data_IF_671775487810
#
_entry.id   IF_671775487810
#
_cell.length_a   1.000
_cell.length_b   1.000
_cell.length_c   1.000
_cell.angle_alpha   90.00
_cell.angle_beta   90.00
_cell.angle_gamma   90.00
#
_symmetry.space_group_name_H-M   'P 1'
#
loop_
_entity.id
_entity.type
_entity.pdbx_description
1 polymer ?
#
# COMPACT_ATOMS: atom_id res chain seq x y z
N UNK A 1 -5.50 -11.43 -13.38
CA UNK A 1 -4.45 -10.43 -13.06
C UNK A 1 -4.08 -10.69 -11.74
N UNK A 2 -2.45 -10.48 -11.10
CA UNK A 2 -2.01 -10.21 -9.78
C UNK A 2 -2.35 -9.86 -8.87
N UNK A 3 -2.63 -10.26 -7.87
CA UNK A 3 -3.20 -9.55 -6.29
C UNK A 3 -2.46 -9.46 -5.22
N UNK A 4 -2.75 -8.56 -4.17
CA UNK A 4 -1.81 -8.11 -3.25
C UNK A 4 -2.50 -7.43 -2.08
N UNK A 5 -2.04 -7.12 -1.14
CA UNK A 5 -2.54 -5.71 -0.30
C UNK A 5 -0.81 -4.89 0.60
N UNK A 6 -1.18 -3.93 0.96
CA UNK A 6 -0.44 -3.55 1.69
C UNK A 6 -1.00 -3.10 3.24
N UNK A 7 0.39 -3.11 4.29
CA UNK A 7 0.09 -2.16 5.35
C UNK A 7 0.67 -1.31 5.44
N UNK A 8 0.43 0.00 6.71
CA UNK A 8 0.79 1.12 6.80
C UNK A 8 1.31 1.21 7.80
N UNK A 9 2.09 1.64 8.02
CA UNK A 9 2.83 1.46 9.53
C UNK A 9 2.54 3.40 9.87
N UNK A 10 1.35 3.00 10.50
CA UNK A 10 0.51 4.45 11.21
C UNK A 10 1.16 5.66 11.99
N UNK A 11 2.21 4.97 12.95
CA UNK A 11 3.17 5.63 13.76
C UNK A 11 4.12 6.43 12.91
N UNK A 12 4.52 5.78 11.80
CA UNK A 12 6.00 6.11 10.76
C UNK A 12 5.69 7.30 9.74
N UNK A 13 4.23 6.71 9.62
CA UNK A 13 3.51 7.52 8.52
C UNK A 13 3.57 9.30 8.64
N UNK A 14 4.00 10.08 7.36
CA UNK A 14 4.00 11.41 7.77
C UNK A 14 3.31 12.30 6.59
N UNK A 15 2.23 11.28 6.20
CA UNK A 15 0.97 12.19 5.19
C UNK A 15 1.27 12.45 4.33
N UNK A 16 2.32 12.12 3.75
CA UNK A 16 2.72 12.97 2.60
C UNK A 16 2.43 12.66 1.21
N UNK A 17 1.48 11.70 1.03
CA UNK A 17 0.04 11.67 -0.28
C UNK A 17 0.89 10.62 -1.32
N UNK A 18 2.71 10.94 -1.08
CA UNK A 18 3.54 10.35 -2.64
C UNK A 18 2.37 9.18 -2.84
N UNK A 19 2.33 8.08 -1.97
CA UNK A 19 1.94 6.59 -2.38
C UNK A 19 0.72 6.73 -3.21
N UNK A 20 -0.18 7.50 -2.63
CA UNK A 20 -1.52 7.96 -3.70
C UNK A 20 -1.71 8.08 -5.19
N UNK A 21 -0.07 8.81 -5.68
CA UNK A 21 0.19 9.47 -6.61
C UNK A 21 0.94 8.16 -7.41
N UNK A 22 1.56 7.53 -6.27
CA UNK A 22 2.55 6.28 -7.22
C UNK A 22 1.57 4.88 -7.54
N UNK A 23 0.48 5.19 -6.70
CA UNK A 23 -0.14 4.01 -6.91
C UNK A 23 -1.29 3.86 -8.45
N UNK A 24 -0.95 3.24 -9.43
CA UNK A 24 -1.58 3.00 -10.55
C UNK A 24 -2.75 2.29 -10.46
N UNK A 25 -3.54 1.57 -9.47
CA UNK A 25 -4.77 1.14 -9.42
C UNK A 25 -5.19 2.27 -8.35
N UNK A 26 -5.18 3.44 -7.66
CA UNK A 26 -5.64 4.17 -6.63
C UNK A 26 -6.77 3.34 -5.73
N UNK A 27 -5.65 2.85 -5.19
CA UNK A 27 -6.39 2.17 -3.57
C UNK A 27 -6.01 2.67 -2.97
N UNK A 28 -5.29 3.89 -2.67
CA UNK A 28 -4.75 4.40 -1.58
C UNK A 28 -4.77 6.00 -1.22
N UNK A 29 -5.34 5.72 -0.42
CA UNK A 29 -5.95 7.22 0.03
C UNK A 29 -5.45 8.04 1.71
N UNK A 30 -5.67 9.07 1.64
CA UNK A 30 -5.12 9.60 2.94
C UNK A 30 -6.62 9.74 4.09
N UNK A 31 -6.28 9.25 5.52
CA UNK A 31 -7.37 9.14 6.64
C UNK A 31 -7.92 10.82 6.68
N UNK A 32 -8.10 11.12 5.99
CA UNK A 32 -8.80 12.76 6.43
C UNK A 32 -9.73 13.11 7.76
N UNK A 33 -10.58 11.79 8.17
CA UNK A 33 -11.47 11.83 9.43
C UNK A 33 -10.13 11.20 10.98
N UNK A 34 -9.35 11.37 10.50
CA UNK A 34 -8.28 10.40 11.56
C UNK A 34 -7.08 11.37 11.55
N UNK A 35 -5.98 11.44 12.87
CA UNK A 35 -4.77 11.52 13.22
C UNK A 35 -4.20 10.29 13.80
N UNK A 36 -2.89 10.17 13.24
CA UNK A 36 -1.86 9.45 14.19
C UNK A 36 -1.63 9.97 15.54
N UNK A 37 -0.66 9.54 16.15
CA UNK A 37 -0.27 9.92 17.49
C UNK A 37 0.61 10.85 17.47
N UNK A 38 1.15 11.56 15.90
CA UNK A 38 1.94 12.27 15.72
C UNK A 38 0.72 13.26 15.08
N UNK A 39 -0.19 13.46 15.05
CA UNK A 39 -1.21 14.89 14.14
C UNK A 39 -0.78 14.65 12.68
N UNK A 40 -0.57 13.54 12.14
CA UNK A 40 -0.36 13.46 11.05
C UNK A 40 -1.76 12.73 10.43
N UNK A 41 -2.73 13.38 9.07
CA UNK A 41 -3.36 12.57 8.49
C UNK A 41 -2.86 10.88 8.08
N UNK A 42 -2.61 9.90 8.14
CA UNK A 42 -2.35 8.67 7.44
C UNK A 42 -2.55 8.14 6.20
N UNK A 43 -1.52 7.75 5.55
CA UNK A 43 -2.14 6.88 4.38
C UNK A 43 -2.89 5.05 4.68
N UNK A 44 -4.13 5.29 4.28
CA UNK A 44 -4.79 4.04 3.69
C UNK A 44 -4.85 3.32 2.76
N UNK A 45 -5.21 1.87 3.01
CA UNK A 45 -5.54 0.75 1.69
C UNK A 45 -7.22 0.93 1.88
N UNK A 46 -7.94 1.67 0.26
CA UNK A 46 -9.24 1.19 0.68
C UNK A 46 -9.48 0.42 -0.64
N UNK A 47 -9.83 -0.94 -0.45
CA UNK A 47 -9.36 -1.69 -1.71
C UNK A 47 -10.72 -2.91 -1.82
N UNK A 48 -11.18 -2.64 -1.37
CA UNK A 48 -12.72 -3.89 -1.08
C UNK A 48 -13.25 -4.63 -2.49
N UNK A 49 -12.20 -4.18 -3.35
CA UNK A 49 -12.67 -5.29 -4.55
C UNK A 49 -11.66 -5.85 -5.27
N UNK A 50 -10.40 -5.59 -4.12
CA UNK A 50 -9.36 -6.11 -4.47
C UNK A 50 -8.13 -5.83 -5.19
N UNK A 51 -8.00 -4.71 -6.19
CA UNK A 51 -7.00 -4.04 -6.78
C UNK A 51 -5.98 -4.13 -6.79
N UNK A 52 -5.70 -4.05 -5.60
CA UNK A 52 -4.14 -3.88 -5.13
C UNK A 52 -3.69 -4.92 -5.91
N UNK A 53 -2.25 -5.19 -6.65
CA UNK A 53 -1.87 -6.05 -7.50
C UNK A 53 -0.36 -6.36 -6.77
N UNK A 54 -0.28 -5.82 -5.24
CA UNK A 54 1.35 -5.85 -4.76
C UNK A 54 2.46 -5.32 -5.58
N UNK A 55 2.57 -4.34 -6.33
CA UNK A 55 3.31 -4.11 -7.30
C UNK A 55 4.92 -2.86 -6.65
N UNK A 56 4.70 -3.06 -5.06
CA UNK A 56 5.77 -2.07 -4.83
C UNK A 56 5.63 -0.72 -4.82
N UNK A 57 5.20 -0.37 -6.01
CA UNK A 57 5.85 1.38 -6.46
C UNK A 57 5.55 2.64 -4.74
N UNK A 58 4.48 2.25 -4.81
CA UNK A 58 3.94 3.37 -2.99
C UNK A 58 5.00 2.87 -2.15
N UNK A 59 5.97 1.62 -1.71
CA UNK A 59 6.50 1.25 -0.74
C UNK A 59 8.49 1.96 -1.02
N UNK A 60 8.42 1.90 -2.77
CA UNK A 60 9.14 2.44 -3.54
C UNK A 60 9.84 3.92 -3.18
N UNK A 61 8.62 4.92 -3.67
CA UNK A 61 8.12 6.19 -3.07
C UNK A 61 8.43 6.21 -1.70
N UNK A 62 7.85 5.72 -1.21
CA UNK A 62 7.86 6.15 0.19
C UNK A 62 8.80 6.28 1.15
N UNK A 63 9.20 7.80 1.55
CA UNK A 63 10.59 8.10 2.21
C UNK A 63 10.90 7.85 3.53
N UNK A 64 9.69 7.45 4.09
CA UNK A 64 9.60 6.97 5.71
C UNK A 64 9.74 5.17 5.78
N UNK A 65 9.48 4.74 4.39
CA UNK A 65 9.91 3.35 4.49
C UNK A 65 8.76 2.56 5.40
N UNK A 66 7.22 3.17 5.36
CA UNK A 66 6.37 2.64 6.33
C UNK A 66 5.18 1.66 5.43
N UNK A 67 5.41 1.39 4.38
CA UNK A 67 4.84 0.61 4.01
C UNK A 67 5.41 -1.07 3.52
N UNK A 68 4.77 -1.88 4.04
CA UNK A 68 4.62 -3.38 3.66
C UNK A 68 3.74 -3.61 2.85
N UNK A 69 4.69 -4.53 1.66
CA UNK A 69 3.95 -4.99 0.64
C UNK A 69 3.50 -6.67 0.05
N UNK A 70 2.29 -7.24 0.65
CA UNK A 70 1.86 -8.55 0.03
C UNK A 70 1.69 -8.87 -1.25
N UNK A 71 2.19 -9.76 -1.95
CA UNK A 71 1.99 -10.05 -2.78
C UNK A 71 1.24 -11.60 -2.84
N UNK A 72 0.06 -11.93 -3.02
CA UNK A 72 -0.57 -13.33 -3.07
C UNK A 72 0.17 -14.22 -4.32
N UNK A 73 0.46 -15.45 -3.82
CA UNK A 73 1.65 -16.60 -4.98
C UNK A 73 0.14 -17.24 -5.19
N UNK A 74 -0.17 -17.81 -6.20
CA UNK A 74 -0.96 -18.89 -7.08
C UNK A 74 -0.30 -19.57 -6.83
N UNK A 75 -0.88 -20.91 -7.28
CA UNK A 75 -0.61 -22.05 -7.59
C UNK A 75 0.16 -21.99 -9.20
N UNK A 76 -0.27 -21.27 -10.21
CA UNK A 76 0.40 -20.93 -11.35
C UNK A 76 1.49 -20.24 -11.03
N UNK A 77 1.89 -19.34 -9.94
CA UNK A 77 3.12 -18.69 -9.96
C UNK A 77 4.16 -19.63 -9.43
N UNK A 78 3.98 -20.29 -8.88
CA UNK A 78 4.50 -21.55 -8.10
C UNK A 78 5.39 -22.42 -8.78
N UNK A 79 4.30 -22.72 -9.57
CA UNK A 79 4.41 -23.54 -11.00
C UNK A 79 5.69 -23.02 -11.99
N UNK A 80 5.69 -21.52 -12.40
CA UNK A 80 6.55 -21.34 -13.07
C UNK A 80 7.75 -20.84 -12.63
N UNK A 81 8.14 -21.09 -11.21
CA UNK A 81 9.83 -20.98 -10.56
C UNK A 81 9.89 -22.28 -10.14
N UNK A 82 9.83 -23.41 -10.66
CA UNK A 82 10.30 -25.11 -10.90
C UNK A 82 10.71 -25.01 -12.16
#
# INVERSE_FOLDING_TARGET
MAKGRVEIDDDRCKGCALCTTACPQHVLFMADDQLNARGYHPALLADPDGHCTGCALCAVICPDACIKVYRYVTRRSIAASL
#
